data_IF_403774891245
#
_entry.id   IF_403774891245
#
_cell.length_a   1.000
_cell.length_b   1.000
_cell.length_c   1.000
_cell.angle_alpha   90.00
_cell.angle_beta   90.00
_cell.angle_gamma   90.00
#
_symmetry.space_group_name_H-M   'P 1'
#
loop_
_entity.id
_entity.type
_entity.pdbx_description
1 polymer ?
#
# COMPACT_ATOMS: atom_id res chain seq x y z
N UNK A 1 -7.72 22.64 13.40
CA UNK A 1 -6.98 21.61 12.59
C UNK A 1 -6.12 21.29 13.41
N UNK A 2 -6.38 19.69 13.73
CA UNK A 2 -5.88 18.92 14.51
C UNK A 2 -4.51 18.51 14.62
N UNK A 3 -4.66 18.51 12.54
CA UNK A 3 -2.78 18.16 12.53
C UNK A 3 -1.13 18.82 12.66
N UNK A 4 -1.98 20.02 12.83
CA UNK A 4 -1.02 21.33 13.50
C UNK A 4 -0.68 21.82 14.71
N UNK A 5 -1.39 20.97 15.53
CA UNK A 5 -1.61 21.46 17.48
C UNK A 5 0.17 21.69 17.87
N UNK A 6 1.12 20.88 17.42
CA UNK A 6 1.99 21.06 17.25
C UNK A 6 3.04 21.53 16.58
N UNK A 7 2.96 22.84 15.76
CA UNK A 7 3.46 23.64 14.82
C UNK A 7 3.60 22.89 13.74
N UNK A 8 4.01 23.58 12.35
CA UNK A 8 4.54 23.24 11.15
C UNK A 8 5.65 22.08 11.21
N UNK A 9 6.90 22.95 12.12
CA UNK A 9 8.24 21.69 12.17
C UNK A 9 7.93 20.09 12.58
N UNK A 10 6.88 19.69 13.89
CA UNK A 10 6.79 18.53 14.84
C UNK A 10 5.79 18.09 13.79
N UNK A 11 4.54 18.71 13.44
CA UNK A 11 4.05 18.10 12.29
C UNK A 11 4.30 17.65 10.88
N UNK A 12 4.54 18.69 9.99
CA UNK A 12 4.58 18.12 8.85
C UNK A 12 6.25 17.57 8.63
N UNK A 13 6.75 18.65 8.92
CA UNK A 13 8.64 18.87 8.53
C UNK A 13 9.07 17.38 8.78
N UNK A 14 8.73 16.65 10.37
CA UNK A 14 8.89 15.61 10.83
C UNK A 14 8.36 14.42 10.20
N UNK A 15 7.21 14.37 9.82
CA UNK A 15 6.26 13.55 8.59
C UNK A 15 7.01 13.21 7.47
N UNK A 16 7.71 14.19 6.67
CA UNK A 16 8.43 14.31 5.47
C UNK A 16 9.63 13.83 5.83
N UNK A 17 10.22 14.43 7.16
CA UNK A 17 11.36 14.05 7.19
C UNK A 17 12.00 12.30 7.42
N UNK A 18 10.79 11.91 8.38
CA UNK A 18 10.45 9.78 8.66
C UNK A 18 10.06 9.33 7.05
N UNK A 19 9.04 10.13 6.59
CA UNK A 19 8.42 9.22 5.47
C UNK A 19 9.62 8.91 4.41
N UNK A 20 10.36 10.69 3.74
CA UNK A 20 11.83 10.03 2.91
C UNK A 20 12.81 10.14 3.41
N UNK A 21 13.29 10.01 4.70
CA UNK A 21 14.44 9.65 5.35
C UNK A 21 15.46 8.22 5.00
N UNK A 22 15.92 8.02 5.73
CA UNK A 22 17.22 6.91 5.70
C UNK A 22 15.98 5.80 6.97
N UNK A 23 15.70 4.31 6.30
CA UNK A 23 15.71 3.92 7.11
C UNK A 23 16.17 2.47 7.77
N UNK A 24 16.24 2.35 9.01
CA UNK A 24 16.90 0.87 9.52
C UNK A 24 17.15 -0.44 9.60
N UNK A 25 15.87 -0.37 8.44
CA UNK A 25 15.35 -1.57 7.81
C UNK A 25 14.49 -1.82 6.16
N UNK A 26 15.07 -2.86 5.61
CA UNK A 26 14.53 -3.32 4.52
C UNK A 26 13.34 -3.68 4.23
N UNK A 27 12.33 -3.40 3.81
CA UNK A 27 10.85 -4.31 3.32
C UNK A 27 11.48 -5.75 2.63
N UNK A 28 12.23 -5.56 2.33
CA UNK A 28 12.27 -7.14 1.26
C UNK A 28 13.20 -8.26 1.75
N UNK A 29 13.13 -7.74 3.37
CA UNK A 29 14.00 -8.73 4.71
C UNK A 29 13.12 -9.10 5.34
N UNK A 30 11.85 -8.61 5.70
CA UNK A 30 10.87 -9.38 6.16
C UNK A 30 10.75 -10.68 5.95
N UNK A 31 10.85 -11.25 7.15
CA UNK A 31 10.02 -12.87 6.66
C UNK A 31 8.16 -13.08 6.64
N UNK A 32 7.79 -14.11 6.32
CA UNK A 32 6.39 -14.66 6.31
C UNK A 32 6.08 -14.86 7.76
N UNK A 33 5.14 -13.90 7.65
CA UNK A 33 4.38 -13.48 9.40
C UNK A 33 3.39 -14.47 9.07
N UNK A 34 2.76 -15.76 8.19
CA UNK A 34 2.33 -16.69 8.09
C UNK A 34 2.58 -18.19 7.16
N UNK A 35 3.72 -18.91 8.47
CA UNK A 35 4.40 -19.88 7.94
C UNK A 35 3.39 -21.36 7.33
N UNK A 36 2.25 -21.33 8.59
CA UNK A 36 1.29 -22.14 8.08
C UNK A 36 0.47 -21.86 6.61
N UNK A 37 0.54 -20.89 6.45
CA UNK A 37 -0.68 -20.01 5.26
C UNK A 37 -1.88 -19.92 6.14
N UNK A 38 -1.61 -19.62 7.40
CA UNK A 38 -2.97 -19.14 8.24
C UNK A 38 -3.30 -17.57 7.73
N UNK A 39 -2.53 -16.80 6.97
CA UNK A 39 -3.04 -15.48 6.05
C UNK A 39 -2.13 -14.98 5.21
N UNK A 40 -2.41 -13.91 4.87
CA UNK A 40 -1.79 -13.19 3.81
C UNK A 40 -1.71 -12.05 3.76
N UNK A 41 -0.64 -11.28 3.60
CA UNK A 41 -0.74 -9.51 3.18
C UNK A 41 -1.04 -9.52 1.60
N UNK A 42 -2.18 -8.67 1.77
CA UNK A 42 -2.76 -7.71 0.21
C UNK A 42 -2.24 -6.17 0.22
N UNK A 43 -1.61 -5.94 -0.90
CA UNK A 43 -0.84 -4.65 -1.48
C UNK A 43 -1.60 -4.37 -2.78
N UNK A 44 -2.16 -3.29 -2.47
CA UNK A 44 -2.87 -2.61 -3.74
C UNK A 44 -2.34 -1.11 -3.81
N UNK A 45 -2.08 -1.19 -5.21
CA UNK A 45 -0.85 -0.09 -6.02
C UNK A 45 -1.85 0.58 -7.05
N UNK A 46 -1.95 1.97 -7.25
CA UNK A 46 -2.25 2.37 -8.56
C UNK A 46 -0.38 2.74 -9.55
N UNK A 47 -1.24 2.12 -10.80
CA UNK A 47 0.12 1.92 -11.64
C UNK A 47 0.52 3.32 -12.09
N UNK A 48 -0.65 4.50 -12.07
CA UNK A 48 -0.24 6.15 -12.48
C UNK A 48 0.29 6.66 -11.12
N UNK A 49 0.90 6.03 -10.13
CA UNK A 49 1.16 6.89 -8.93
C UNK A 49 2.73 7.18 -8.78
N UNK A 50 2.26 8.87 -8.76
CA UNK A 50 3.35 9.40 -9.03
C UNK A 50 4.36 10.14 -7.35
N UNK A 51 3.72 9.42 -6.74
CA UNK A 51 4.53 9.26 -5.03
C UNK A 51 5.93 8.18 -4.98
N UNK A 52 5.40 6.96 -5.43
CA UNK A 52 5.76 5.71 -5.15
C UNK A 52 5.55 5.03 -6.45
N UNK A 53 7.31 4.76 -6.83
CA UNK A 53 7.22 4.18 -8.22
C UNK A 53 6.46 2.77 -8.45
N UNK A 54 5.29 2.58 -9.17
CA UNK A 54 4.92 0.95 -9.56
C UNK A 54 5.66 -0.28 -9.32
N UNK A 55 6.63 0.03 -10.01
CA UNK A 55 8.06 -0.97 -10.24
C UNK A 55 8.55 -1.45 -8.95
N UNK A 56 8.81 -0.53 -8.05
CA UNK A 56 9.43 -0.79 -6.32
C UNK A 56 8.78 -1.72 -5.62
N UNK A 57 7.26 -1.77 -5.78
CA UNK A 57 6.59 -2.38 -5.16
C UNK A 57 6.10 -3.67 -5.79
N UNK A 58 5.94 -3.40 -6.92
CA UNK A 58 6.39 -4.96 -8.02
C UNK A 58 7.26 -5.57 -7.63
N UNK A 59 8.43 -4.96 -7.26
CA UNK A 59 9.85 -5.82 -7.24
C UNK A 59 9.78 -6.33 -5.78
N UNK A 60 9.11 -5.61 -4.72
CA UNK A 60 8.61 -6.13 -3.43
C UNK A 60 8.04 -7.17 -3.09
N UNK A 61 7.12 -7.15 -3.90
CA UNK A 61 6.39 -8.74 -3.93
C UNK A 61 6.75 -9.93 -4.41
N UNK A 62 7.63 -9.37 -5.80
CA UNK A 62 8.43 -10.34 -6.38
C UNK A 62 9.12 -11.20 -5.36
N UNK A 63 9.90 -10.59 -4.28
CA UNK A 63 10.83 -10.80 -3.11
C UNK A 63 9.95 -11.45 -1.99
N UNK A 64 9.15 -10.91 -1.84
CA UNK A 64 8.22 -11.20 -0.84
C UNK A 64 6.86 -12.00 -1.10
N UNK A 65 6.86 -13.35 -1.38
CA UNK A 65 6.00 -14.24 -1.93
C UNK A 65 4.81 -14.53 -1.36
N UNK A 66 4.66 -14.04 -0.13
CA UNK A 66 3.86 -14.23 0.80
C UNK A 66 2.50 -12.60 0.80
N UNK A 67 2.94 -11.83 0.22
CA UNK A 67 1.92 -10.48 0.06
C UNK A 67 1.53 -10.85 -1.37
N UNK A 68 0.20 -10.92 -1.59
CA UNK A 68 -0.48 -10.62 -2.77
C UNK A 68 -1.00 -9.26 -3.22
N UNK A 69 0.24 -9.54 -4.42
CA UNK A 69 -0.17 -7.75 -4.85
C UNK A 69 -1.17 -7.44 -6.03
N UNK A 70 -1.89 -6.47 -6.08
CA UNK A 70 -2.93 -6.04 -7.02
C UNK A 70 -2.55 -4.24 -7.41
N UNK A 71 -2.14 -4.86 -8.79
CA UNK A 71 -2.14 -3.34 -9.62
C UNK A 71 -3.84 -2.46 -10.08
N UNK A 72 -3.77 -1.30 -9.74
CA UNK A 72 -4.99 -0.88 -10.59
C UNK A 72 -4.94 0.02 -11.59
N UNK A 73 -4.80 -0.71 -12.57
CA UNK A 73 -4.96 0.21 -13.77
C UNK A 73 -5.51 2.05 -13.59
N UNK A 74 -4.31 3.12 -14.14
CA UNK A 74 -5.30 4.14 -14.24
C UNK A 74 -5.65 4.70 -12.66
N UNK A 75 -5.11 4.01 -12.07
CA UNK A 75 -5.03 5.20 -10.56
C UNK A 75 -3.80 5.28 -9.49
N UNK A 76 -3.61 6.79 -9.26
CA UNK A 76 -3.07 7.44 -8.52
C UNK A 76 -2.99 6.88 -7.39
N UNK A 77 -1.59 7.61 -6.24
CA UNK A 77 -2.21 7.28 -4.97
C UNK A 77 -2.96 7.59 -4.09
N UNK A 78 -4.04 8.38 -4.04
CA UNK A 78 -5.31 8.32 -3.66
C UNK A 78 -6.46 7.89 -3.76
N UNK A 79 -6.31 6.98 -4.71
CA UNK A 79 -7.72 5.83 -5.39
C UNK A 79 -8.24 5.42 -3.87
N UNK A 80 -7.96 5.26 -2.55
CA UNK A 80 -8.52 5.34 -1.55
C UNK A 80 -9.09 6.29 -1.37
N UNK A 81 -9.61 7.50 -1.80
CA UNK A 81 -10.48 8.97 -1.38
C UNK A 81 -11.62 8.37 -2.22
N UNK A 82 -11.59 7.62 -3.42
CA UNK A 82 -12.98 6.37 -3.53
C UNK A 82 -13.59 6.11 -3.04
N UNK A 83 -15.08 5.70 -2.64
CA UNK A 83 -15.76 4.58 -1.91
C UNK A 83 -15.64 3.26 -2.83
N UNK A 84 -15.52 3.91 -3.87
CA UNK A 84 -15.68 2.52 -5.35
C UNK A 84 -14.63 1.49 -4.77
N UNK A 85 -13.55 2.18 -4.90
CA UNK A 85 -12.10 1.67 -4.58
C UNK A 85 -11.77 0.63 -2.70
N UNK A 86 -12.22 1.30 -1.77
CA UNK A 86 -12.49 0.86 -0.40
C UNK A 86 -13.75 0.21 -0.38
N UNK A 87 -14.72 -0.03 -0.75
CA UNK A 87 -16.10 -0.85 -0.91
C UNK A 87 -15.07 -2.62 -1.22
N UNK A 88 -14.39 -1.87 -2.84
CA UNK A 88 -13.79 -2.99 -3.54
C UNK A 88 -12.88 -4.05 -3.09
N UNK A 89 -12.36 -2.90 -2.24
CA UNK A 89 -11.18 -4.12 -1.43
C UNK A 89 -11.59 -4.57 -0.04
N UNK A 90 -12.44 -4.32 0.12
CA UNK A 90 -13.24 -4.92 1.73
C UNK A 90 -13.99 -5.78 0.97
N UNK A 91 -14.52 -5.85 0.16
CA UNK A 91 -15.27 -6.93 -0.25
C UNK A 91 -14.69 -7.91 -0.52
N UNK A 92 -12.88 -7.89 -1.11
CA UNK A 92 -12.35 -9.11 -1.40
C UNK A 92 -11.15 -9.41 -0.64
N UNK A 93 -11.12 -8.66 1.09
CA UNK A 93 -10.61 -8.96 1.67
C UNK A 93 -11.60 -10.00 2.54
N UNK A 94 -12.98 -10.02 2.65
CA UNK A 94 -14.14 -10.47 3.34
C UNK A 94 -15.04 -11.26 3.10
N UNK A 95 -15.25 -11.09 1.56
CA UNK A 95 -15.65 -12.44 0.92
C UNK A 95 -14.67 -13.60 0.10
N UNK A 96 -13.39 -13.08 -0.13
CA UNK A 96 -12.08 -13.81 -1.35
C UNK A 96 -12.96 -13.50 -2.80
N UNK A 97 -13.66 -12.35 -2.89
CA UNK A 97 -13.89 -11.84 -4.51
C UNK A 97 -13.37 -11.43 -4.81
N UNK A 98 -12.60 -11.88 -6.19
CA UNK A 98 -11.89 -10.80 -7.34
C UNK A 98 -12.58 -9.51 -7.35
N UNK A 99 -12.22 -8.43 -7.41
CA UNK A 99 -12.52 -7.24 -7.16
C UNK A 99 -13.05 -7.14 -8.39
N UNK A 100 -14.28 -7.04 -9.35
CA UNK A 100 -14.68 -6.89 -10.62
C UNK A 100 -14.93 -5.35 -11.31
N UNK A 101 -14.63 -4.18 -9.97
CA UNK A 101 -14.85 -3.40 -10.67
C UNK A 101 -13.27 -2.54 -10.82
N UNK A 102 -12.48 -3.34 -10.00
CA UNK A 102 -10.90 -2.82 -10.33
C UNK A 102 -10.26 -3.61 -11.68
N UNK A 103 -10.07 -2.18 -12.17
CA UNK A 103 -9.16 -3.25 -13.55
C UNK A 103 -7.63 -3.82 -12.87
N UNK A 104 -7.74 -4.65 -12.14
CA UNK A 104 -6.73 -5.24 -11.32
C UNK A 104 -6.05 -6.02 -12.69
N UNK A 105 -4.80 -5.71 -13.09
CA UNK A 105 -4.15 -6.27 -14.26
C UNK A 105 -3.27 -7.68 -13.23
#
# INVERSE_FOLDING_TARGET
NEVRQQGEYECLNRDVIIGFGSWEFDPMDLKNPFPNNEGAVHLWQGDEDGFVPVLLQNYIAKKLPWIQYHEIRGAGHMFVCDNNFVDAIMRALLLGKKPTNLSVV
#
